data_IF_520424139074
#
_entry.id   IF_520424139074
#
_cell.length_a   1.000
_cell.length_b   1.000
_cell.length_c   1.000
_cell.angle_alpha   90.00
_cell.angle_beta   90.00
_cell.angle_gamma   90.00
#
_symmetry.space_group_name_H-M   'P 1'
#
loop_
_entity.id
_entity.type
_entity.pdbx_description
1 polymer ?
#
# COMPACT_ATOMS: atom_id res chain seq x y z
N UNK A 1 20.92 0.02 2.94
CA UNK A 1 19.61 0.92 3.01
C UNK A 1 19.65 1.33 1.60
N UNK A 2 18.08 0.55 1.02
CA UNK A 2 17.15 0.95 -0.18
C UNK A 2 16.68 2.15 0.10
N UNK A 3 17.01 2.88 -0.66
CA UNK A 3 16.00 4.30 -1.28
C UNK A 3 15.09 4.07 -1.98
N UNK A 4 13.92 4.77 -2.81
CA UNK A 4 12.81 4.42 -3.48
C UNK A 4 11.95 5.25 -3.42
N UNK A 5 11.10 5.68 -4.48
CA UNK A 5 10.10 6.45 -4.35
C UNK A 5 8.76 6.20 -4.30
N UNK A 6 7.58 6.42 -3.80
CA UNK A 6 6.49 6.46 -3.34
C UNK A 6 5.59 7.05 -4.50
N UNK A 7 4.98 6.19 -5.52
CA UNK A 7 4.85 6.68 -7.26
C UNK A 7 3.92 7.63 -6.96
N UNK A 8 3.02 7.48 -5.80
CA UNK A 8 2.00 8.59 -5.86
C UNK A 8 2.45 10.42 -5.74
N UNK A 9 3.82 10.55 -5.64
CA UNK A 9 4.38 11.84 -5.64
C UNK A 9 4.29 12.15 -7.46
N UNK A 10 3.61 11.47 -8.21
CA UNK A 10 3.86 11.45 -9.49
C UNK A 10 1.71 11.66 -10.24
N UNK A 11 1.48 11.32 -9.24
CA UNK A 11 -0.07 12.15 -9.58
C UNK A 11 -0.30 13.16 -9.82
N UNK A 12 -1.27 13.91 -10.61
CA UNK A 12 -1.84 13.32 -11.82
C UNK A 12 -1.68 12.59 -13.24
N UNK A 13 -0.05 12.29 -13.12
CA UNK A 13 0.07 12.16 -14.49
C UNK A 13 0.66 10.24 -14.38
N UNK A 14 -0.24 9.87 -13.92
CA UNK A 14 -0.10 7.90 -13.79
C UNK A 14 -1.60 7.55 -14.20
N UNK A 15 -2.44 8.47 -15.51
CA UNK A 15 -3.75 8.24 -16.12
C UNK A 15 -3.83 7.54 -17.51
N UNK A 16 -2.79 7.08 -18.03
CA UNK A 16 -2.46 6.82 -19.68
C UNK A 16 -0.97 5.55 -19.44
N UNK A 17 -1.16 4.78 -20.32
CA UNK A 17 0.24 3.90 -20.46
C UNK A 17 1.17 4.62 -20.70
N UNK A 18 1.20 6.16 -21.60
CA UNK A 18 2.22 7.50 -21.96
C UNK A 18 3.05 7.41 -20.91
N UNK A 19 1.73 8.61 -20.03
CA UNK A 19 2.40 9.13 -19.04
C UNK A 19 2.65 8.44 -17.60
N UNK A 20 2.51 6.84 -17.64
CA UNK A 20 3.28 5.67 -16.72
C UNK A 20 4.42 5.74 -17.26
N UNK A 21 4.74 5.27 -18.71
CA UNK A 21 6.15 5.22 -19.32
C UNK A 21 7.55 6.69 -19.18
N UNK A 22 6.90 7.51 -19.09
CA UNK A 22 7.30 8.76 -18.79
C UNK A 22 7.91 9.11 -17.16
N UNK A 23 6.69 8.88 -16.18
CA UNK A 23 6.86 9.01 -14.63
C UNK A 23 7.93 7.66 -14.67
N UNK A 24 8.54 6.68 -15.08
CA UNK A 24 9.07 5.46 -14.47
C UNK A 24 10.42 6.08 -15.36
N UNK A 25 10.66 6.74 -16.46
CA UNK A 25 11.71 7.23 -16.77
C UNK A 25 12.04 8.36 -16.16
N UNK A 26 11.34 9.53 -15.96
CA UNK A 26 11.93 10.32 -15.05
C UNK A 26 12.72 9.99 -13.51
N UNK A 27 11.58 9.14 -12.65
CA UNK A 27 12.32 8.49 -11.89
C UNK A 27 13.75 7.66 -12.04
N UNK A 28 13.77 7.31 -12.93
CA UNK A 28 15.83 6.61 -13.54
C UNK A 28 16.32 7.70 -13.73
N UNK A 29 16.09 8.61 -14.37
CA UNK A 29 17.11 9.97 -14.69
C UNK A 29 17.10 10.71 -13.37
N UNK A 30 16.12 10.53 -12.35
CA UNK A 30 16.52 10.69 -10.86
C UNK A 30 17.49 9.98 -9.78
N UNK A 31 18.01 8.65 -10.39
CA UNK A 31 18.86 7.81 -10.06
C UNK A 31 18.24 6.99 -8.89
N UNK A 32 16.50 6.64 -9.10
CA UNK A 32 15.68 6.16 -8.29
C UNK A 32 15.80 4.74 -9.39
N UNK A 33 15.58 3.56 -8.91
CA UNK A 33 15.09 2.33 -9.45
C UNK A 33 14.40 1.20 -8.52
N UNK A 34 14.10 1.73 -7.83
CA UNK A 34 13.15 1.14 -6.08
C UNK A 34 12.11 1.99 -5.89
N UNK A 35 10.68 1.50 -6.17
CA UNK A 35 9.48 2.27 -6.21
C UNK A 35 8.23 1.67 -5.48
N UNK A 36 7.42 1.91 -4.57
CA UNK A 36 6.49 1.54 -3.96
C UNK A 36 5.38 1.97 -5.25
N UNK A 37 3.76 1.44 -5.68
CA UNK A 37 3.04 1.32 -6.88
C UNK A 37 2.05 2.48 -6.19
N UNK A 38 1.53 3.10 -6.27
CA UNK A 38 0.11 3.89 -5.68
C UNK A 38 -0.41 4.72 -6.97
N UNK A 39 -1.65 4.55 -6.86
CA UNK A 39 -2.36 5.70 -7.91
C UNK A 39 -2.19 5.13 -8.90
N UNK A 40 -2.02 4.45 -9.61
CA UNK A 40 -1.70 4.49 -11.43
C UNK A 40 -3.19 3.85 -11.52
N UNK A 41 -3.75 4.73 -12.70
CA UNK A 41 -5.59 3.96 -13.14
C UNK A 41 -5.61 2.55 -13.23
N UNK A 42 -6.41 2.05 -12.73
CA UNK A 42 -6.90 0.82 -13.04
C UNK A 42 -7.12 0.35 -14.04
N UNK A 43 -7.26 1.45 -15.73
CA UNK A 43 -7.34 1.07 -16.61
C UNK A 43 -6.06 0.81 -17.49
N UNK A 44 -5.06 1.18 -16.60
CA UNK A 44 -3.72 0.68 -17.14
C UNK A 44 -3.79 -0.90 -16.85
N UNK A 45 -3.52 -1.32 -17.80
CA UNK A 45 -3.42 -2.82 -17.54
C UNK A 45 -1.65 -3.45 -16.29
N UNK A 46 -2.07 -4.65 -15.74
CA UNK A 46 -0.33 -4.96 -14.91
C UNK A 46 0.63 -4.91 -15.53
N UNK A 47 0.75 -5.89 -16.89
CA UNK A 47 1.65 -5.84 -17.87
C UNK A 47 2.22 -4.58 -18.18
N UNK A 48 1.03 -4.28 -18.70
CA UNK A 48 2.24 -2.41 -19.09
C UNK A 48 2.73 -1.93 -18.08
N UNK A 49 2.16 -1.95 -16.97
CA UNK A 49 2.89 -1.36 -15.98
C UNK A 49 4.31 -2.08 -15.71
N UNK A 50 4.40 -3.30 -15.44
CA UNK A 50 5.72 -4.10 -15.47
C UNK A 50 6.49 -3.36 -16.42
N UNK A 51 5.85 -4.06 -17.42
CA UNK A 51 6.85 -4.11 -18.97
C UNK A 51 7.56 -2.03 -18.86
N UNK A 52 6.43 -1.28 -18.37
CA UNK A 52 7.16 0.05 -18.70
C UNK A 52 8.36 0.14 -17.38
N UNK A 53 8.43 -0.18 -16.11
CA UNK A 53 9.32 -0.54 -15.24
C UNK A 53 10.53 -1.30 -15.53
N UNK A 54 10.63 -2.18 -16.20
CA UNK A 54 11.58 -3.30 -17.09
C UNK A 54 12.24 -2.34 -18.31
N UNK A 55 11.82 -1.87 -18.71
CA UNK A 55 12.19 -0.90 -19.74
C UNK A 55 13.38 0.00 -18.74
N UNK A 56 12.69 0.52 -17.92
CA UNK A 56 13.79 1.42 -17.25
C UNK A 56 14.36 0.67 -16.16
N UNK A 57 14.60 -0.70 -16.02
CA UNK A 57 15.28 -1.10 -14.60
C UNK A 57 15.22 -0.99 -13.33
N UNK A 58 13.40 -0.47 -13.07
CA UNK A 58 13.02 -0.27 -11.54
C UNK A 58 12.62 -1.31 -11.16
N UNK A 59 12.47 -1.67 -10.17
CA UNK A 59 11.78 -2.39 -9.06
C UNK A 59 10.66 -2.05 -8.45
N UNK A 60 9.37 -2.91 -8.32
CA UNK A 60 8.51 -2.44 -7.36
C UNK A 60 8.73 -3.25 -5.87
N UNK A 61 8.81 -2.88 -4.87
CA UNK A 61 9.11 -2.83 -3.20
C UNK A 61 7.54 -3.81 -2.70
N UNK A 62 6.46 -3.06 -3.04
CA UNK A 62 4.99 -3.00 -3.09
C UNK A 62 4.45 -2.69 -3.41
N UNK A 63 2.83 -2.69 -3.53
CA UNK A 63 1.68 -1.58 -3.72
C UNK A 63 1.27 -1.14 -3.10
N UNK A 64 0.41 0.01 -2.77
CA UNK A 64 -0.44 0.64 -1.88
C UNK A 64 -1.66 1.42 -2.32
N UNK A 65 -2.51 1.08 -1.35
CA UNK A 65 -3.70 1.91 -1.81
C UNK A 65 -5.16 1.69 -0.66
N UNK A 66 -5.77 2.44 -1.04
CA UNK A 66 -6.72 3.24 0.89
C UNK A 66 -7.27 1.67 0.73
N UNK A 67 -8.16 1.44 1.92
CA UNK A 67 -8.55 0.00 2.26
C UNK A 67 -10.04 -0.09 1.25
N UNK A 68 -10.82 0.30 0.81
CA UNK A 68 -12.00 0.15 -0.29
C UNK A 68 -11.68 0.00 -1.31
N UNK A 69 -10.58 0.57 -2.06
CA UNK A 69 -9.52 0.56 -3.72
C UNK A 69 -9.09 -1.05 -3.77
N UNK A 70 -8.36 -1.56 -2.47
CA UNK A 70 -7.64 -2.44 -2.62
C UNK A 70 -8.79 -3.94 -2.64
N UNK A 71 -9.77 -3.95 -1.89
CA UNK A 71 -11.14 -4.80 -1.93
C UNK A 71 -11.49 -5.15 -2.91
N UNK A 72 -11.85 -3.54 -3.55
CA UNK A 72 -12.57 -3.59 -4.83
C UNK A 72 -11.55 -4.00 -5.91
N UNK A 73 -10.30 -4.08 -5.92
CA UNK A 73 -9.35 -4.47 -7.19
C UNK A 73 -8.58 -4.91 -6.59
N UNK A 74 -8.84 -5.89 -5.53
CA UNK A 74 -8.08 -7.01 -5.07
C UNK A 74 -6.63 -7.89 -6.06
N UNK A 75 -7.96 -8.28 -7.16
CA UNK A 75 -7.39 -9.32 -8.12
C UNK A 75 -6.10 -8.49 -9.33
N UNK A 76 -6.45 -7.18 -9.32
CA UNK A 76 -5.43 -6.34 -9.55
C UNK A 76 -4.68 -6.11 -8.92
N UNK A 77 -4.26 -6.30 -7.51
CA UNK A 77 -3.50 -5.68 -6.93
C UNK A 77 -2.38 -7.08 -6.72
N UNK A 78 -3.36 -8.53 -6.68
CA UNK A 78 -2.72 -9.75 -6.67
C UNK A 78 -1.86 -9.54 -7.71
N UNK A 79 -2.44 -9.78 -9.26
CA UNK A 79 -1.74 -9.70 -10.45
C UNK A 79 -0.46 -8.65 -10.34
N UNK A 80 -0.34 -7.51 -10.12
CA UNK A 80 0.79 -6.67 -10.11
C UNK A 80 1.75 -7.20 -9.50
N UNK A 81 1.56 -7.14 -8.01
CA UNK A 81 2.61 -8.23 -7.53
C UNK A 81 2.89 -9.03 -7.64
N UNK A 82 2.56 -10.07 -8.07
CA UNK A 82 2.84 -11.38 -8.80
C UNK A 82 3.85 -10.74 -9.99
N UNK A 83 3.70 -9.77 -10.66
CA UNK A 83 4.23 -9.57 -12.16
C UNK A 83 5.47 -8.67 -11.81
N UNK A 84 5.51 -8.21 -10.69
CA UNK A 84 6.14 -7.21 -10.25
C UNK A 84 7.23 -7.82 -9.73
N UNK A 85 7.09 -8.98 -8.87
CA UNK A 85 8.00 -10.03 -7.90
C UNK A 85 7.91 -9.21 -6.62
N UNK A 86 7.05 -8.03 -6.32
CA UNK A 86 6.97 -8.16 -5.05
C UNK A 86 6.25 -8.94 -3.99
N UNK A 87 6.52 -8.51 -2.76
CA UNK A 87 5.65 -9.15 -1.92
C UNK A 87 4.15 -8.90 -1.09
N UNK A 88 4.34 -7.54 -0.90
CA UNK A 88 3.42 -6.78 0.10
C UNK A 88 2.29 -5.93 -0.87
N UNK A 89 0.99 -6.47 -0.62
CA UNK A 89 -0.23 -5.77 -0.91
C UNK A 89 -0.26 -4.79 0.31
N UNK A 90 -0.09 -3.41 0.23
CA UNK A 90 -0.40 -2.34 2.32
C UNK A 90 -1.76 -1.64 1.46
N UNK A 91 -2.58 -1.75 2.74
CA UNK A 91 -3.55 -1.00 3.16
C UNK A 91 -3.02 0.25 3.52
N UNK A 92 -3.60 1.29 3.31
CA UNK A 92 -3.75 2.49 4.25
C UNK A 92 -4.84 3.15 4.86
N UNK A 93 -4.79 2.88 6.21
CA UNK A 93 -5.55 4.02 6.77
C UNK A 93 -6.83 2.83 7.03
N UNK A 94 -7.29 3.24 8.04
CA UNK A 94 -8.73 2.81 8.14
C UNK A 94 -9.90 3.89 8.08
N UNK A 95 -10.64 3.54 7.37
CA UNK A 95 -12.16 4.45 7.24
C UNK A 95 -12.30 4.56 8.45
N UNK A 96 -12.68 6.33 8.33
CA UNK A 96 -13.65 6.73 8.99
C UNK A 96 -14.60 5.84 9.78
N UNK A 97 -15.68 5.32 8.88
CA UNK A 97 -16.38 4.06 9.26
C UNK A 97 -16.49 2.85 10.20
N UNK A 98 -14.91 2.60 10.18
CA UNK A 98 -14.52 2.40 11.00
C UNK A 98 -13.91 2.17 11.84
N UNK A 99 -14.06 3.75 12.06
CA UNK A 99 -13.11 4.22 13.77
C UNK A 99 -14.32 4.08 14.39
N UNK A 100 -14.96 2.72 14.92
CA UNK A 100 -15.72 2.79 16.22
C UNK A 100 -15.26 1.31 16.87
N UNK A 101 -15.77 0.64 17.62
CA UNK A 101 -15.21 -0.70 18.19
C UNK A 101 -15.70 -1.99 16.99
N UNK A 102 -16.80 -1.81 16.79
CA UNK A 102 -17.76 -3.10 16.02
C UNK A 102 -17.46 -2.87 14.37
N UNK A 103 -17.24 -1.16 13.93
CA UNK A 103 -15.78 -1.41 12.81
C UNK A 103 -15.06 -1.70 12.86
N UNK A 104 -14.42 -1.47 13.80
CA UNK A 104 -12.68 -2.05 13.87
C UNK A 104 -12.53 -3.84 14.22
N UNK A 105 -13.64 -3.97 14.44
CA UNK A 105 -13.57 -5.63 14.66
C UNK A 105 -14.22 -6.26 13.25
N UNK A 106 -15.23 -5.85 12.74
CA UNK A 106 -15.29 -5.70 11.30
C UNK A 106 -14.22 -5.64 9.89
N UNK A 107 -13.09 -4.57 10.16
CA UNK A 107 -11.97 -4.05 9.42
C UNK A 107 -11.32 -5.23 9.50
N UNK A 108 -10.33 -5.56 10.89
CA UNK A 108 -9.82 -6.60 11.37
C UNK A 108 -10.71 -8.28 10.25
N UNK A 109 -11.87 -8.47 10.86
CA UNK A 109 -12.15 -9.24 9.75
C UNK A 109 -11.84 -9.76 8.39
N UNK A 110 -12.43 -9.09 7.72
CA UNK A 110 -12.13 -8.33 6.34
C UNK A 110 -10.80 -8.64 5.89
N UNK A 111 -9.87 -7.92 6.92
CA UNK A 111 -8.33 -7.65 6.49
C UNK A 111 -7.80 -9.21 6.81
N UNK A 112 -8.24 -9.75 7.53
CA UNK A 112 -7.72 -11.19 7.74
C UNK A 112 -8.04 -12.40 6.97
N UNK A 113 -9.46 -12.25 5.99
CA UNK A 113 -9.69 -12.88 4.88
C UNK A 113 -8.86 -12.33 3.70
N UNK A 114 -8.67 -11.23 3.80
CA UNK A 114 -7.86 -10.91 2.52
C UNK A 114 -6.24 -10.98 3.03
N UNK A 115 -5.65 -11.42 3.94
CA UNK A 115 -4.46 -11.60 4.36
C UNK A 115 -4.12 -13.55 4.07
N UNK A 116 -5.26 -14.17 4.42
CA UNK A 116 -5.46 -15.44 3.78
C UNK A 116 -5.61 -15.78 2.17
N UNK A 117 -6.00 -14.73 1.69
CA UNK A 117 -6.32 -14.90 0.28
C UNK A 117 -4.60 -14.53 -0.66
N UNK A 118 -4.10 -13.29 0.06
CA UNK A 118 -3.00 -12.78 -0.29
C UNK A 118 -1.73 -14.23 -0.36
N UNK A 119 -1.92 -14.81 0.93
CA UNK A 119 -0.99 -15.90 1.70
C UNK A 119 -1.21 -16.94 0.61
N UNK A 120 -2.30 -17.61 0.08
CA UNK A 120 -2.82 -18.67 -0.59
C UNK A 120 -2.04 -18.03 -2.32
N UNK A 121 -1.67 -16.91 -2.70
CA UNK A 121 -0.80 -16.19 -4.14
C UNK A 121 0.25 -16.10 -3.63
N UNK A 122 1.02 -16.27 -2.96
CA UNK A 122 2.70 -16.35 -2.26
C UNK A 122 2.86 -14.59 -1.56
N UNK A 123 1.66 -14.12 -1.05
CA UNK A 123 2.00 -12.69 -1.20
C UNK A 123 1.60 -12.03 0.31
N UNK A 124 1.67 -11.31 0.93
CA UNK A 124 1.80 -10.71 2.25
C UNK A 124 0.37 -9.13 2.15
N UNK A 125 0.09 -9.48 3.41
CA UNK A 125 -0.54 -7.78 3.60
C UNK A 125 0.07 -7.12 4.57
N UNK A 126 0.14 -5.55 4.09
CA UNK A 126 0.90 -4.97 5.13
C UNK A 126 -0.40 -3.76 5.34
N UNK A 127 0.07 -2.95 6.45
CA UNK A 127 -0.90 -2.09 6.84
C UNK A 127 -0.53 -0.67 7.11
N UNK A 128 -0.63 0.49 6.05
CA UNK A 128 -0.11 1.36 6.48
C UNK A 128 -0.66 2.34 7.25
N UNK A 129 -0.48 2.77 8.28
CA UNK A 129 -1.28 3.07 9.21
C UNK A 129 -0.86 5.23 9.00
N UNK A 130 -2.08 5.87 8.73
CA UNK A 130 -1.93 7.07 8.83
C UNK A 130 -2.47 8.43 10.41
N UNK A 131 -1.89 9.40 10.63
CA UNK A 131 -1.50 10.22 11.99
C UNK A 131 -2.93 10.37 12.27
N UNK A 132 -4.31 9.65 11.63
CA UNK A 132 -5.50 9.56 12.61
C UNK A 132 -5.84 8.33 13.44
N UNK A 133 -4.81 7.06 12.32
CA UNK A 133 -5.45 5.89 13.29
C UNK A 133 -4.26 5.43 14.07
N UNK A 134 -3.94 6.99 14.70
CA UNK A 134 -3.40 6.73 15.84
C UNK A 134 -4.14 7.68 17.32
N UNK A 135 -5.49 7.94 16.50
CA UNK A 135 -6.46 8.38 17.79
C UNK A 135 -7.61 7.84 18.73
N UNK A 136 -7.05 7.40 19.47
CA UNK A 136 -8.28 6.16 20.48
C UNK A 136 -9.64 6.70 19.62
N UNK A 137 -10.38 5.14 19.86
CA UNK A 137 -11.56 5.19 19.53
C UNK A 137 -11.61 4.54 21.24
N UNK A 138 -12.81 5.43 21.80
CA UNK A 138 -12.74 5.41 23.20
C UNK A 138 -11.47 4.35 24.14
N UNK A 139 -11.40 3.50 24.63
CA UNK A 139 -10.09 2.96 25.32
C UNK A 139 -8.97 2.56 24.42
N UNK A 140 -9.18 2.27 23.19
CA UNK A 140 -8.89 1.40 22.12
C UNK A 140 -7.90 2.16 21.42
N UNK A 141 -6.54 1.86 21.31
CA UNK A 141 -5.65 2.35 20.18
C UNK A 141 -5.90 1.13 18.78
N UNK A 142 -6.52 1.77 17.96
CA UNK A 142 -6.66 1.30 16.64
C UNK A 142 -5.90 0.58 16.06
N UNK A 143 -4.24 0.82 15.62
CA UNK A 143 -3.30 0.85 15.12
C UNK A 143 -2.56 -0.56 15.84
N UNK A 144 -3.07 -0.23 17.43
CA UNK A 144 -2.60 -1.31 18.41
C UNK A 144 -3.24 -2.91 18.34
N UNK A 145 -4.64 -2.17 18.75
CA UNK A 145 -6.08 -3.39 18.41
C UNK A 145 -5.72 -4.22 16.85
N UNK A 146 -5.41 -3.43 15.88
CA UNK A 146 -5.31 -4.05 14.35
C UNK A 146 -3.58 -4.95 15.09
N UNK A 147 -2.54 -4.84 15.22
CA UNK A 147 -1.44 -5.44 14.86
C UNK A 147 -1.57 -6.97 15.86
N UNK A 148 -2.11 -6.54 17.17
CA UNK A 148 -3.07 -7.71 17.82
C UNK A 148 -3.73 -8.38 17.52
N UNK A 149 -4.79 -8.20 16.81
CA UNK A 149 -6.17 -9.10 16.28
C UNK A 149 -5.86 -9.02 14.49
N UNK A 150 -4.67 -8.98 13.96
CA UNK A 150 -4.25 -9.53 12.79
C UNK A 150 -2.90 -10.04 12.77
N UNK A 151 -2.14 -10.75 13.13
CA UNK A 151 -0.77 -11.23 13.66
C UNK A 151 -0.12 -11.23 11.85
N UNK A 152 -1.03 -11.74 10.91
CA UNK A 152 -0.14 -12.04 9.35
C UNK A 152 -0.35 -10.70 8.94
N UNK A 153 -0.83 -9.72 9.35
CA UNK A 153 -0.56 -8.23 8.75
C UNK A 153 1.35 -7.96 9.34
N UNK A 154 2.17 -6.85 7.75
CA UNK A 154 3.38 -6.44 8.31
C UNK A 154 2.59 -5.16 8.55
N UNK A 155 3.63 -3.80 9.12
CA UNK A 155 3.38 -2.77 9.32
C UNK A 155 4.54 -1.86 8.48
N UNK A 156 3.94 -1.12 7.86
CA UNK A 156 4.45 -0.19 7.12
C UNK A 156 4.79 1.48 7.33
N UNK A 157 5.63 1.25 8.72
CA UNK A 157 5.22 2.94 9.17
C UNK A 157 6.02 3.77 8.34
N UNK A 158 5.07 5.36 8.15
CA UNK A 158 5.75 6.41 7.57
C UNK A 158 5.66 7.08 9.21
N UNK A 159 7.06 8.08 8.78
CA UNK A 159 7.46 8.63 9.73
C UNK A 159 7.12 9.80 9.99
N UNK A 160 6.27 10.78 8.52
CA UNK A 160 5.60 11.64 8.90
C UNK A 160 4.31 11.40 9.89
N UNK A 161 3.52 10.57 9.32
CA UNK A 161 2.70 10.27 9.77
C UNK A 161 2.47 9.76 11.55
N UNK A 162 3.48 9.07 11.65
CA UNK A 162 3.82 8.81 13.19
C UNK A 162 4.42 10.28 14.16
N UNK A 163 5.25 11.16 13.22
CA UNK A 163 5.57 12.01 14.10
C UNK A 163 4.14 13.12 14.01
N UNK A 164 3.58 13.45 12.89
CA UNK A 164 2.10 13.99 12.62
C UNK A 164 0.89 13.69 14.09
N UNK A 165 0.93 12.83 14.00
CA UNK A 165 0.38 11.97 15.45
C UNK A 165 0.64 12.13 17.19
N UNK A 166 2.23 12.71 17.19
CA UNK A 166 2.64 12.97 18.16
C UNK A 166 3.40 12.00 19.03
N UNK A 167 3.71 10.68 18.61
CA UNK A 167 4.26 9.61 18.82
C UNK A 167 5.68 9.85 18.76
N UNK A 168 5.99 9.09 19.75
CA UNK A 168 7.83 9.32 20.10
C UNK A 168 8.86 8.25 18.92
N UNK A 169 9.19 8.54 18.39
CA UNK A 169 10.43 7.67 17.56
C UNK A 169 11.33 7.28 18.67
N UNK A 170 11.87 7.16 19.46
CA UNK A 170 12.65 6.62 20.56
C UNK A 170 12.01 4.89 20.63
#
# INVERSE_FOLDING_TARGET
MIAGIQVSSFKPVLTTEEEVRIAFRKMREMGCDTVQLQWIDFSIAPEVIVQAMEAEKIRSVSTQDFYDTVLEHREYFIRLNQLCKSQWVCVSGIPDRCLCPEGLEMYVRELSVFAEELKKQGLKLCFHPRHFDFRPVGQTDPVEYLMENLPEAELCLDLYHVNHAGMSME
#
